data_IF_365260808955
#
_entry.id   IF_365260808955
#
_cell.length_a   1.000
_cell.length_b   1.000
_cell.length_c   1.000
_cell.angle_alpha   90.00
_cell.angle_beta   90.00
_cell.angle_gamma   90.00
#
_symmetry.space_group_name_H-M   'P 1'
#
loop_
_entity.id
_entity.type
_entity.pdbx_description
1 polymer ?
#
# COMPACT_ATOMS: atom_id res chain seq x y z
N UNK A 1 19.68 50.89 33.95
CA UNK A 1 18.65 51.06 33.59
C UNK A 1 18.46 49.84 32.75
N UNK A 2 17.79 48.60 33.33
CA UNK A 2 17.34 47.33 32.30
C UNK A 2 15.66 47.64 32.27
N UNK A 3 15.54 48.16 30.55
CA UNK A 3 13.97 47.85 30.14
C UNK A 3 13.23 46.72 30.34
N UNK A 4 11.94 47.10 30.55
CA UNK A 4 11.32 46.00 31.14
C UNK A 4 10.61 44.46 30.25
N UNK A 5 10.95 43.32 30.55
CA UNK A 5 11.22 42.32 29.44
C UNK A 5 9.63 41.93 29.11
N UNK A 6 8.71 42.63 28.79
CA UNK A 6 7.53 42.42 27.96
C UNK A 6 7.59 42.64 26.24
N UNK A 7 8.45 43.41 25.82
CA UNK A 7 8.46 43.08 24.14
C UNK A 7 8.54 41.94 23.76
N UNK A 8 7.37 41.38 23.62
CA UNK A 8 7.38 40.26 22.55
C UNK A 8 8.04 39.57 21.67
N UNK A 9 8.37 37.98 21.81
CA UNK A 9 8.31 37.04 21.00
C UNK A 9 7.24 36.24 20.99
N UNK A 10 6.28 36.65 19.89
CA UNK A 10 5.22 35.45 19.57
C UNK A 10 5.61 34.00 20.11
N UNK A 11 4.54 33.35 20.60
CA UNK A 11 5.14 31.99 20.83
C UNK A 11 4.82 31.37 19.26
N UNK A 12 6.40 30.55 18.59
CA UNK A 12 5.85 30.03 17.26
C UNK A 12 5.46 28.75 17.44
N UNK A 13 3.83 28.84 17.43
CA UNK A 13 3.09 28.07 17.37
C UNK A 13 2.37 27.81 15.56
N UNK A 14 3.24 27.54 14.97
CA UNK A 14 3.96 27.70 13.26
C UNK A 14 4.20 26.68 12.46
N UNK A 15 4.54 25.55 13.24
CA UNK A 15 5.58 24.33 12.74
C UNK A 15 4.21 23.12 12.44
N UNK A 16 2.86 23.22 11.80
CA UNK A 16 2.29 22.03 11.82
C UNK A 16 3.33 21.29 11.00
N UNK A 17 3.49 19.46 11.41
CA UNK A 17 3.87 18.86 10.51
C UNK A 17 3.12 18.86 9.42
N UNK A 18 3.81 19.18 8.38
CA UNK A 18 3.57 19.66 6.82
C UNK A 18 3.34 18.09 6.85
N UNK A 19 1.89 17.58 6.69
CA UNK A 19 1.44 16.15 6.09
C UNK A 19 1.89 16.30 4.58
N UNK A 20 3.35 15.43 4.69
CA UNK A 20 3.27 15.13 3.02
C UNK A 20 2.53 15.33 1.96
N UNK A 21 2.39 15.72 0.95
CA UNK A 21 1.68 16.17 0.10
C UNK A 21 1.65 14.61 -0.56
N UNK A 22 0.63 13.70 -1.09
CA UNK A 22 -0.07 12.26 -1.18
C UNK A 22 1.40 12.11 -2.46
N UNK A 23 1.96 13.70 -3.50
CA UNK A 23 2.66 13.49 -4.17
C UNK A 23 4.33 13.05 -3.99
N UNK A 24 4.48 13.54 -2.05
CA UNK A 24 5.98 13.55 -1.64
C UNK A 24 6.00 12.09 -1.00
N UNK A 25 4.73 11.77 -0.79
CA UNK A 25 4.59 10.22 -0.12
C UNK A 25 4.95 9.26 -1.00
N UNK A 26 4.62 9.27 -2.59
CA UNK A 26 4.31 8.78 -3.47
C UNK A 26 5.56 8.63 -4.96
N UNK A 27 6.02 9.91 -3.91
CA UNK A 27 7.66 10.17 -4.88
C UNK A 27 9.07 9.49 -3.51
N UNK A 28 8.77 8.89 -2.83
CA UNK A 28 9.94 8.20 -1.49
C UNK A 28 10.77 7.62 -2.38
N UNK A 29 12.12 7.79 -2.64
CA UNK A 29 13.06 7.24 -3.01
C UNK A 29 13.33 5.67 -2.51
N UNK A 30 12.88 5.10 -1.23
CA UNK A 30 12.66 3.70 -0.91
C UNK A 30 11.68 3.32 -2.30
N UNK A 31 10.72 3.49 -2.43
CA UNK A 31 9.53 3.05 -3.07
C UNK A 31 9.70 2.74 -4.69
N UNK A 32 9.46 1.64 -5.49
CA UNK A 32 9.40 1.52 -6.80
C UNK A 32 8.30 1.63 -7.45
N UNK A 33 7.80 2.37 -8.26
CA UNK A 33 6.60 2.94 -8.74
C UNK A 33 6.30 1.85 -9.84
N UNK A 34 5.55 0.55 -9.94
CA UNK A 34 5.45 0.19 -11.53
C UNK A 34 4.71 0.22 -11.65
N UNK A 35 4.60 0.52 -13.40
CA UNK A 35 3.71 0.99 -14.16
C UNK A 35 2.62 -0.09 -14.50
N UNK A 36 1.56 -0.20 -14.10
CA UNK A 36 0.89 -1.14 -14.85
C UNK A 36 0.30 -1.02 -16.08
N UNK A 37 0.28 -2.13 -16.93
CA UNK A 37 -0.30 -1.46 -18.68
C UNK A 37 -1.37 -2.27 -18.67
N UNK A 38 -2.71 -2.33 -18.24
CA UNK A 38 -3.68 -2.96 -18.41
C UNK A 38 -3.99 -4.02 -19.22
N UNK A 39 -3.62 -3.53 -20.80
CA UNK A 39 -3.93 -4.26 -21.63
C UNK A 39 -2.71 -5.86 -22.30
N UNK A 40 -1.12 -4.82 -21.85
CA UNK A 40 -0.43 -6.03 -21.36
C UNK A 40 -0.39 -7.25 -20.69
N UNK A 41 -1.20 -6.65 -19.22
CA UNK A 41 -1.36 -7.22 -18.35
C UNK A 41 -2.37 -8.84 -18.51
N UNK A 42 -3.75 -7.96 -19.09
CA UNK A 42 -4.59 -8.79 -20.12
C UNK A 42 -3.98 -9.92 -20.36
N UNK A 43 -3.21 -9.39 -21.66
CA UNK A 43 -2.53 -10.29 -22.65
C UNK A 43 -1.84 -11.67 -21.99
N UNK A 44 -1.13 -11.33 -21.19
CA UNK A 44 -0.17 -12.18 -20.13
C UNK A 44 -0.82 -13.30 -19.71
N UNK A 45 -2.32 -13.13 -19.09
CA UNK A 45 -3.18 -13.73 -18.60
C UNK A 45 -4.45 -14.46 -18.66
N UNK A 46 -4.79 -14.11 -20.23
CA UNK A 46 -6.06 -14.23 -21.10
C UNK A 46 -5.99 -15.97 -21.24
N UNK A 47 -4.86 -16.54 -21.51
CA UNK A 47 -4.96 -17.68 -22.24
C UNK A 47 -4.75 -18.86 -21.53
N UNK A 48 -4.17 -18.22 -19.59
CA UNK A 48 -4.30 -19.52 -18.99
C UNK A 48 -5.36 -19.69 -18.20
N UNK A 49 -5.32 -20.84 -17.72
CA UNK A 49 -6.52 -21.47 -17.41
C UNK A 49 -6.61 -22.08 -15.45
N UNK A 50 -7.53 -22.00 -14.69
CA UNK A 50 -7.79 -22.30 -13.15
C UNK A 50 -8.43 -23.32 -13.12
N UNK A 51 -8.57 -24.18 -12.66
CA UNK A 51 -9.38 -25.46 -12.32
C UNK A 51 -10.01 -24.96 -10.74
N UNK A 52 -11.34 -25.08 -10.79
CA UNK A 52 -12.06 -24.81 -8.99
C UNK A 52 -12.39 -25.88 -8.25
N UNK A 53 -11.83 -26.90 -9.13
CA UNK A 53 -12.10 -28.19 -8.47
C UNK A 53 -11.67 -28.46 -7.19
N UNK A 54 -12.83 -28.70 -6.03
CA UNK A 54 -12.49 -29.27 -5.06
C UNK A 54 -11.92 -27.93 -4.15
N UNK A 55 -11.78 -26.91 -4.76
CA UNK A 55 -11.23 -25.69 -3.78
C UNK A 55 -12.03 -25.37 -2.54
N UNK A 56 -11.50 -25.48 -1.41
CA UNK A 56 -12.20 -25.10 0.05
C UNK A 56 -10.90 -24.83 0.82
N UNK A 57 -11.26 -23.30 1.20
CA UNK A 57 -10.00 -22.43 1.59
C UNK A 57 -10.41 -22.28 3.31
N UNK A 58 -11.40 -22.53 3.43
CA UNK A 58 -11.84 -22.14 5.13
C UNK A 58 -13.11 -22.86 5.23
N UNK A 59 -14.13 -23.28 4.80
CA UNK A 59 -15.00 -24.10 5.12
C UNK A 59 -15.10 -25.42 6.29
N UNK A 60 -14.14 -25.47 6.03
CA UNK A 60 -13.01 -27.30 6.56
C UNK A 60 -11.57 -26.65 7.60
N UNK A 61 -12.05 -26.91 8.79
CA UNK A 61 -10.61 -26.64 9.37
C UNK A 61 -9.88 -28.41 9.94
N UNK A 62 -11.14 -29.23 9.43
CA UNK A 62 -10.71 -30.74 10.29
C UNK A 62 -9.89 -31.50 8.95
N UNK A 63 -9.22 -30.54 7.83
CA UNK A 63 -8.17 -30.84 7.35
C UNK A 63 -6.61 -30.26 7.23
N UNK A 64 -5.16 -30.79 7.24
CA UNK A 64 -4.39 -30.50 6.56
C UNK A 64 -4.09 -29.14 5.93
N UNK A 65 -2.84 -28.04 6.04
CA UNK A 65 -3.09 -26.73 5.27
C UNK A 65 -3.30 -26.75 3.72
N UNK A 66 -4.50 -26.48 3.39
CA UNK A 66 -4.81 -26.87 2.45
C UNK A 66 -4.18 -25.63 1.11
N UNK A 67 -4.04 -26.69 0.16
CA UNK A 67 -3.69 -25.45 -1.10
C UNK A 67 -4.86 -25.12 -2.08
N UNK A 68 -5.62 -24.17 -2.85
CA UNK A 68 -6.12 -24.21 -3.84
C UNK A 68 -5.41 -24.34 -4.81
N UNK A 69 -6.37 -24.39 -5.96
CA UNK A 69 -6.25 -24.38 -7.57
C UNK A 69 -5.09 -25.34 -7.89
N UNK A 70 -5.02 -26.62 -7.09
CA UNK A 70 -3.84 -27.19 -7.51
C UNK A 70 -3.62 -28.07 -8.63
N UNK A 71 -5.43 -28.49 -9.57
CA UNK A 71 -5.33 -29.21 -10.37
C UNK A 71 -4.77 -27.89 -11.44
N UNK A 72 -4.04 -27.70 -12.09
CA UNK A 72 -3.57 -27.32 -13.10
C UNK A 72 -4.36 -28.07 -14.54
N UNK A 73 -4.60 -27.06 -15.72
CA UNK A 73 -4.88 -27.62 -17.18
C UNK A 73 -3.95 -29.09 -17.38
#
# INVERSE_FOLDING_TARGET
PAGPCWAGAPPDHGGGRGEPSLREELSSTSVEHLIINPNAAYEKFRDKRLSTKGVDFSDRINKPRTTGYESGE
#
